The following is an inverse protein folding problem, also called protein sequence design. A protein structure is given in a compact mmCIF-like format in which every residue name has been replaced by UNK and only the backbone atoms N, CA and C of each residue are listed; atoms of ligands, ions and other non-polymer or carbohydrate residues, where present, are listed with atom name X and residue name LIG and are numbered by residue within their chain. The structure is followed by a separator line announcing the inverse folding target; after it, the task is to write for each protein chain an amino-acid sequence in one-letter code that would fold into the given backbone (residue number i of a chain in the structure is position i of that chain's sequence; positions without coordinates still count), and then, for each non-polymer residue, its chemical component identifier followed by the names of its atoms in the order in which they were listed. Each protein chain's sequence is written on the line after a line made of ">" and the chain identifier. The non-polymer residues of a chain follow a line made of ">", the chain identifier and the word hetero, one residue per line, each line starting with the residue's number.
data_IF_529117173006
#
_entry.id   IF_529117173006
#
_cell.length_a   1.000
_cell.length_b   1.000
_cell.length_c   1.000
_cell.angle_alpha   90.00
_cell.angle_beta   90.00
_cell.angle_gamma   90.00
#
_symmetry.space_group_name_H-M   'P 1'
#
loop_
_entity.id
_entity.type
_entity.pdbx_description
1 polymer ?
#
# COMPACT_ATOMS: atom_id res chain seq x y z
N UNK A 1 -10.52 19.32 -1.93
CA UNK A 1 -9.97 18.09 -2.35
C UNK A 1 -9.65 16.97 -2.25
N UNK A 2 -10.59 16.01 -2.77
CA UNK A 2 -10.57 15.05 -2.16
C UNK A 2 -9.27 14.33 -3.00
N UNK A 3 -8.54 13.68 -2.32
CA UNK A 3 -7.25 13.27 -2.84
C UNK A 3 -7.86 11.91 -3.58
N UNK A 4 -7.16 12.01 -4.61
CA UNK A 4 -7.74 10.77 -5.66
C UNK A 4 -7.08 9.38 -4.72
N UNK A 5 -7.51 8.92 -4.43
CA UNK A 5 -7.74 7.03 -3.52
C UNK A 5 -6.82 6.27 -4.74
N UNK A 6 -6.64 7.13 -5.85
CA UNK A 6 -5.84 5.36 -6.83
C UNK A 6 -4.37 5.68 -7.05
N UNK A 7 -3.57 4.50 -5.75
CA UNK A 7 -2.25 4.64 -6.18
C UNK A 7 -1.75 4.06 -7.71
N UNK A 8 -1.49 4.59 -8.16
CA UNK A 8 -0.94 4.36 -9.82
C UNK A 8 -0.41 2.92 -9.54
N UNK A 9 -0.57 1.70 -9.43
CA UNK A 9 0.31 0.46 -9.36
C UNK A 9 0.00 0.38 -10.77
N UNK A 10 1.89 -0.09 -11.03
CA UNK A 10 2.30 -0.64 -12.31
C UNK A 10 2.04 -2.14 -12.74
N UNK A 11 2.35 -2.45 -13.71
CA UNK A 11 2.38 -3.81 -14.14
C UNK A 11 3.17 -4.82 -13.29
N UNK A 12 4.42 -4.35 -13.12
CA UNK A 12 5.06 -5.13 -12.14
C UNK A 12 5.00 -4.74 -10.38
N UNK A 13 3.57 -4.45 -10.03
CA UNK A 13 3.22 -4.49 -8.19
C UNK A 13 4.20 -3.54 -8.54
N UNK A 14 4.51 -1.98 -8.61
CA UNK A 14 5.27 -1.03 -8.18
C UNK A 14 4.35 0.31 -8.01
N UNK A 15 4.45 0.57 -6.89
CA UNK A 15 3.58 2.48 -6.66
C UNK A 15 4.41 3.24 -7.49
N UNK A 16 3.55 3.94 -8.26
CA UNK A 16 4.20 5.26 -8.90
C UNK A 16 4.02 6.34 -8.06
N UNK A 17 5.06 6.89 -7.15
CA UNK A 17 3.96 7.58 -5.80
C UNK A 17 4.47 8.99 -6.79
N UNK A 18 3.60 9.69 -6.58
CA UNK A 18 3.51 11.21 -6.67
C UNK A 18 4.13 11.88 -5.32
N UNK A 19 5.04 12.15 -5.97
CA UNK A 19 5.31 13.54 -4.99
C UNK A 19 4.67 14.99 -4.65
N UNK A 20 4.77 15.25 -3.37
CA UNK A 20 4.13 16.76 -3.76
C UNK A 20 4.29 18.07 -4.60
N UNK A 21 5.79 17.76 -4.82
CA UNK A 21 6.56 19.12 -5.31
C UNK A 21 8.04 17.55 -6.63
N UNK A 22 7.72 18.91 -7.43
CA UNK A 22 8.62 18.13 -8.33
C UNK A 22 10.05 18.16 -8.05
N UNK A 23 10.57 17.02 -7.60
CA UNK A 23 12.29 17.01 -7.85
C UNK A 23 12.50 17.32 -5.90
N UNK A 24 11.50 16.97 -5.05
CA UNK A 24 11.15 16.79 -3.52
C UNK A 24 10.99 15.38 -3.42
N UNK A 25 11.87 14.30 -2.86
CA UNK A 25 11.05 12.95 -3.25
C UNK A 25 10.20 12.77 -2.24
N UNK A 26 9.27 13.55 -2.00
CA UNK A 26 8.33 13.21 -0.76
C UNK A 26 6.83 13.30 -1.03
N UNK A 27 5.91 12.60 0.08
CA UNK A 27 4.50 13.02 -0.24
C UNK A 27 3.87 12.45 0.97
N UNK A 28 3.29 13.74 1.42
CA UNK A 28 2.31 13.17 2.66
C UNK A 28 0.91 13.74 2.54
N UNK A 29 0.02 12.60 2.95
CA UNK A 29 -0.99 12.42 2.29
C UNK A 29 -2.35 12.25 4.29
N UNK A 30 -3.35 12.62 4.10
CA UNK A 30 -4.51 12.15 4.60
C UNK A 30 -5.08 10.88 4.15
N UNK A 31 -5.30 10.00 4.78
CA UNK A 31 -6.45 9.07 3.94
C UNK A 31 -7.57 9.05 5.12
N UNK A 32 -8.25 8.36 4.28
CA UNK A 32 -9.63 7.52 4.93
C UNK A 32 -9.70 6.24 4.06
N UNK A 33 -9.74 4.96 4.64
CA UNK A 33 -9.73 3.68 4.48
C UNK A 33 -11.01 3.19 3.82
N UNK A 34 -12.09 3.65 4.02
CA UNK A 34 -13.37 4.28 3.23
C UNK A 34 -13.06 4.67 1.92
N UNK A 35 -11.74 5.16 1.28
CA UNK A 35 -11.83 5.53 -0.04
C UNK A 35 -11.63 4.55 -0.88
N UNK A 36 -11.01 3.72 -0.17
CA UNK A 36 -10.54 2.16 -1.44
C UNK A 36 -11.62 1.51 -1.74
N UNK A 37 -11.92 0.19 -2.62
CA UNK A 37 -12.67 -0.45 -2.29
C UNK A 37 -12.94 -1.64 -1.49
N UNK A 38 -14.06 -1.51 -0.71
CA UNK A 38 -13.81 -2.63 0.24
C UNK A 38 -12.86 -2.36 1.50
N UNK A 39 -12.99 -0.91 1.41
CA UNK A 39 -12.00 -0.55 2.86
C UNK A 39 -10.25 -1.55 2.70
N UNK A 40 -9.80 -1.45 1.59
CA UNK A 40 -8.43 -2.31 0.94
C UNK A 40 -8.05 -1.86 0.32
N UNK A 41 -6.52 -1.52 0.83
CA UNK A 41 -5.31 -0.83 -0.90
C UNK A 41 -5.10 -2.17 -1.51
N UNK A 42 -4.70 -2.09 -2.91
CA UNK A 42 -3.74 -3.01 -3.85
C UNK A 42 -2.72 -3.00 -3.16
N UNK A 43 -2.17 -4.39 -2.94
CA UNK A 43 -0.93 -5.13 -3.22
C UNK A 43 0.21 -4.38 -3.50
N UNK A 44 1.07 -3.83 -2.79
CA UNK A 44 1.83 -3.09 -3.89
C UNK A 44 3.62 -3.42 -3.25
N UNK A 45 4.45 -2.20 -3.96
CA UNK A 45 5.54 -1.84 -3.35
C UNK A 45 6.44 -0.78 -3.58
N UNK A 46 7.11 -0.09 -3.48
CA UNK A 46 8.10 0.70 -3.82
C UNK A 46 9.12 0.93 -3.21
N UNK A 47 10.02 1.78 -3.51
CA UNK A 47 11.16 2.01 -3.21
C UNK A 47 11.75 3.28 -2.44
N UNK A 48 10.36 3.81 -1.67
CA UNK A 48 10.07 4.91 -0.98
C UNK A 48 9.91 4.10 0.66
N UNK A 49 10.29 4.73 1.66
CA UNK A 49 9.96 4.77 3.04
C UNK A 49 8.87 4.86 3.30
N UNK A 50 7.85 3.97 3.47
CA UNK A 50 6.59 4.39 3.75
C UNK A 50 6.17 4.43 5.48
N UNK A 51 5.69 6.05 6.11
CA UNK A 51 5.07 5.87 7.67
C UNK A 51 3.67 5.82 7.17
N UNK A 52 2.61 5.16 7.88
CA UNK A 52 1.78 5.02 8.25
C UNK A 52 1.01 5.38 9.71
N UNK A 53 0.41 6.13 10.09
CA UNK A 53 0.12 6.73 11.39
C UNK A 53 -1.36 7.01 11.65
N UNK A 54 -2.36 6.22 12.62
CA UNK A 54 -3.30 5.92 12.60
C UNK A 54 -3.82 7.53 13.80
N UNK A 55 -5.15 8.17 12.86
CA UNK A 55 -5.31 9.27 13.80
C UNK A 55 -6.25 8.91 14.68
N UNK A 56 -7.10 8.15 13.73
CA UNK A 56 -8.28 6.96 14.44
C UNK A 56 -9.04 6.22 14.16
N UNK A 57 -9.83 4.99 14.57
CA UNK A 57 -10.01 3.95 13.80
C UNK A 57 -8.76 2.98 14.30
N UNK A 58 -9.14 1.69 13.60
CA UNK A 58 -8.10 0.90 13.23
C UNK A 58 -7.90 0.08 11.75
N UNK A 59 -6.58 -0.05 11.69
CA UNK A 59 -6.04 -0.63 10.42
C UNK A 59 -5.52 -1.97 10.56
N UNK A 60 -5.76 -3.37 9.39
CA UNK A 60 -4.48 -4.25 9.39
C UNK A 60 -3.73 -3.82 8.50
N UNK A 61 -2.47 -4.26 8.43
CA UNK A 61 -1.73 -4.26 7.56
C UNK A 61 -0.61 -5.31 7.51
N UNK A 62 -0.80 -5.86 6.00
CA UNK A 62 -0.19 -7.30 5.63
C UNK A 62 1.09 -6.42 4.90
N UNK A 63 2.18 -7.66 5.23
CA UNK A 63 3.26 -7.40 4.12
C UNK A 63 4.08 -8.89 4.71
N UNK A 64 4.27 -8.93 3.32
CA UNK A 64 5.59 -10.49 3.57
C UNK A 64 4.77 -11.61 4.11
N UNK A 65 3.64 -11.88 4.69
CA UNK A 65 2.82 -12.82 5.02
C UNK A 65 3.12 -12.88 6.78
N UNK A 66 3.23 -11.35 7.04
CA UNK A 66 2.44 -10.94 8.42
C UNK A 66 1.49 -10.03 8.20
N UNK A 67 0.81 -10.02 9.23
CA UNK A 67 0.16 -8.85 9.91
C UNK A 67 -0.12 -8.08 11.26
N UNK A 68 -0.02 -7.19 11.09
CA UNK A 68 -0.12 -5.56 12.40
C UNK A 68 -1.26 -5.31 12.44
N UNK A 69 -1.73 -5.56 13.37
CA UNK A 69 -2.95 -4.34 13.68
C UNK A 69 -2.64 -3.12 14.07
N UNK A 70 -2.92 -1.94 13.65
CA UNK A 70 -2.27 -0.39 13.84
C UNK A 70 -3.94 0.18 14.73
N UNK A 71 -3.86 0.31 15.68
CA UNK A 71 -4.81 1.14 16.36
C UNK A 71 -4.16 2.70 16.35
N UNK A 72 -5.65 3.27 16.94
CA UNK A 72 -5.34 4.76 16.99
C UNK A 72 -4.03 5.16 18.23
N UNK A 73 -3.09 6.01 17.28
CA UNK A 73 -1.78 6.96 18.28
C UNK A 73 -0.72 5.72 17.70
N UNK A 74 -1.03 4.84 17.05
CA UNK A 74 -0.11 3.74 16.68
C UNK A 74 1.02 4.27 15.07
N UNK A 75 1.89 3.77 14.84
CA UNK A 75 2.12 4.23 13.63
C UNK A 75 2.89 2.78 12.78
N UNK A 76 3.28 2.29 11.67
CA UNK A 76 3.93 1.92 11.05
C UNK A 76 4.76 2.18 10.03
N UNK A 77 6.47 2.46 10.24
CA UNK A 77 7.54 2.34 9.29
C UNK A 77 7.63 0.89 8.47
N UNK A 78 6.95 1.01 7.30
CA UNK A 78 7.48 -0.04 5.80
C UNK A 78 8.83 0.31 5.77
N UNK A 79 9.74 -0.41 5.36
CA UNK A 79 10.76 -0.41 5.02
C UNK A 79 10.77 -0.54 3.52
N UNK A 80 11.75 -0.22 2.76
CA UNK A 80 11.87 -0.11 1.17
C UNK A 80 11.84 -1.62 0.53
N UNK A 81 11.15 -1.73 -0.62
CA UNK A 81 10.49 -2.46 -1.81
C UNK A 81 9.84 -3.90 -0.93
N UNK A 82 9.32 -3.49 0.16
CA UNK A 82 8.19 -4.62 0.92
C UNK A 82 7.05 -4.37 0.53
N UNK A 83 6.73 -5.54 -0.23
CA UNK A 83 5.29 -6.03 -0.42
C UNK A 83 4.33 -5.63 0.41
N UNK A 84 3.50 -4.71 0.29
CA UNK A 84 2.44 -4.37 1.50
C UNK A 84 1.29 -4.19 1.12
N UNK A 85 -0.01 -4.02 1.68
CA UNK A 85 -1.18 -3.21 1.76
C UNK A 85 -2.13 -2.97 2.73
N UNK A 86 -2.92 -2.10 3.14
CA UNK A 86 -3.73 -1.83 4.45
C UNK A 86 -5.05 -1.92 3.86
N UNK A 87 -5.77 -2.80 5.11
CA UNK A 87 -7.50 -3.19 4.55
C UNK A 87 -8.10 -3.10 6.48
N UNK A 88 -9.41 -3.09 6.27
CA UNK A 88 -10.40 -3.79 7.10
C UNK A 88 -10.97 -5.18 7.02
N UNK A 89 -10.73 -5.67 8.19
CA UNK A 89 -11.79 -6.86 8.25
C UNK A 89 -13.17 -6.74 8.65
N UNK A 90 -13.56 -5.67 8.98
CA UNK A 90 -14.82 -5.44 9.42
C UNK A 90 -15.56 -4.24 8.92
N UNK A 91 -15.15 -4.01 7.69
CA UNK A 91 -15.71 -2.65 7.08
C UNK A 91 -15.58 -1.65 7.81
N UNK A 92 -15.28 -1.53 8.81
CA UNK A 92 -14.54 0.00 9.80
C UNK A 92 -14.20 0.97 8.95
N UNK A 93 -14.38 2.03 8.81
CA UNK A 93 -13.15 3.12 8.30
C UNK A 93 -12.09 3.31 9.30
N UNK A 94 -11.09 3.97 9.10
CA UNK A 94 -9.77 4.06 9.56
C UNK A 94 -9.37 5.80 9.17
N UNK A 95 -9.04 6.68 9.62
CA UNK A 95 -8.54 7.81 9.41
C UNK A 95 -7.05 7.40 9.91
N UNK A 96 -5.93 7.91 8.71
CA UNK A 96 -4.94 8.02 8.87
C UNK A 96 -3.74 9.11 7.76
N UNK A 97 -2.69 9.22 8.74
CA UNK A 97 -1.54 9.77 7.47
C UNK A 97 -0.53 9.07 6.78
N UNK A 98 0.06 8.85 5.51
CA UNK A 98 0.36 8.45 5.02
C UNK A 98 1.82 9.48 4.55
N UNK A 99 2.71 8.77 4.66
CA UNK A 99 3.94 9.74 4.78
C UNK A 99 5.41 8.86 2.95
N UNK A 100 5.39 9.06 2.27
CA UNK A 100 6.05 8.17 1.70
C UNK A 100 7.81 9.08 1.06
N UNK A 101 8.47 8.70 1.43
CA UNK A 101 9.80 9.37 1.92
C UNK A 101 10.44 8.53 0.40
N UNK A 102 11.39 8.91 -0.50
CA UNK A 102 12.56 7.74 -1.23
C UNK A 102 13.67 8.64 -0.27
N UNK A 103 14.40 7.15 -0.18
CA UNK A 103 15.61 7.50 0.62
C UNK A 103 16.59 8.61 0.44
N UNK A 104 16.62 9.20 -1.03
CA UNK A 104 17.69 10.19 -1.70
C UNK A 104 16.93 11.32 -0.48
N UNK A 105 15.89 11.64 0.28
CA UNK A 105 15.71 12.79 0.74
C UNK A 105 16.86 12.82 1.80
N UNK A 106 17.37 11.76 2.40
CA UNK A 106 18.48 11.56 3.33
C UNK A 106 19.90 11.71 2.77
N UNK A 107 20.15 12.26 1.17
CA UNK A 107 21.50 12.58 0.60
C UNK A 107 21.88 13.68 1.03
N UNK A 108 22.02 14.38 1.77
CA UNK A 108 22.63 15.18 2.27
C UNK A 108 24.44 15.47 1.86
N UNK A 109 24.66 14.14 2.17
CA UNK A 109 26.30 13.73 2.91
C UNK A 109 26.53 11.83 2.68
N UNK A 110 27.16 11.68 1.49
CA UNK A 110 27.32 10.23 1.39
C UNK A 110 28.04 9.24 2.15
N UNK A 111 28.97 10.36 3.01
CA UNK A 111 28.97 9.22 4.03
C UNK A 111 27.71 8.67 5.26
N UNK A 112 27.34 9.45 5.38
CA UNK A 112 26.14 9.66 6.17
C UNK A 112 24.96 8.53 5.68
N UNK A 113 24.89 8.92 4.27
CA UNK A 113 23.83 8.04 3.87
C UNK A 113 24.39 6.13 3.98
N UNK A 114 25.68 6.60 3.63
CA UNK A 114 26.33 4.86 3.70
C UNK A 114 26.21 4.14 4.69
N UNK A 115 26.71 5.09 6.34
CA UNK A 115 26.78 4.59 7.45
C UNK A 115 25.49 4.26 8.18
N UNK A 116 24.38 5.31 7.54
CA UNK A 116 23.21 5.24 8.43
C UNK A 116 21.92 4.88 7.62
N UNK A 117 21.76 5.15 6.81
CA UNK A 117 20.70 5.03 6.15
C UNK A 117 20.40 3.62 4.67
N UNK A 118 21.52 3.36 4.04
CA UNK A 118 21.71 2.12 3.17
C UNK A 118 21.75 0.58 4.22
N UNK A 119 22.15 0.45 5.34
CA UNK A 119 22.83 -0.69 5.82
C UNK A 119 21.27 -1.01 6.40
N UNK A 120 20.36 -0.03 6.61
CA UNK A 120 18.84 -0.12 7.32
C UNK A 120 18.44 -0.49 5.84
N UNK A 121 18.18 0.15 5.08
CA UNK A 121 17.21 -0.27 3.72
C UNK A 121 17.50 -1.54 2.92
N UNK A 122 18.78 -2.08 3.15
CA UNK A 122 19.45 -3.64 3.36
C UNK A 122 19.31 -4.81 4.33
N UNK A 123 18.53 -4.31 4.69
CA UNK A 123 18.48 -5.00 6.61
C UNK A 123 17.50 -6.18 5.87
N UNK A 124 17.81 -7.53 5.77
CA UNK A 124 17.21 -8.08 5.49
C UNK A 124 16.06 -8.82 6.83
N UNK A 125 16.53 -8.33 7.95
CA UNK A 125 15.46 -8.97 9.07
C UNK A 125 14.20 -7.44 9.41
N UNK A 126 14.33 -6.57 8.90
CA UNK A 126 14.03 -4.82 8.74
C UNK A 126 12.51 -4.72 7.97
N UNK A 127 12.16 -5.71 7.97
CA UNK A 127 10.86 -5.41 7.01
C UNK A 127 9.88 -4.34 7.31
N UNK A 128 9.77 -3.99 8.70
CA UNK A 128 8.65 -3.12 9.22
C UNK A 128 9.35 -2.25 10.81
N UNK A 129 8.93 -1.44 11.18
CA UNK A 129 9.05 -0.91 12.50
C UNK A 129 7.31 -0.81 13.10
N UNK A 130 6.94 -1.72 14.53
CA UNK A 130 5.71 -1.07 14.35
C UNK A 130 6.15 -0.19 15.60
N UNK A 131 5.52 0.89 16.16
CA UNK A 131 5.52 2.19 16.57
C UNK A 131 4.08 2.21 17.89
N UNK A 132 4.77 1.92 18.83
CA UNK A 132 3.26 2.04 19.74
C UNK A 132 3.61 3.22 21.15
N UNK A 133 2.60 4.15 21.25
CA UNK A 133 2.55 4.58 22.27
C UNK A 133 2.89 4.81 23.85
N UNK A 134 2.66 3.39 24.06
CA UNK A 134 2.77 2.81 25.42
C UNK A 134 4.42 2.72 25.79
N UNK A 135 5.19 2.67 24.26
CA UNK A 135 6.84 2.62 24.59
C UNK A 135 7.35 3.85 24.76
N UNK A 136 7.83 4.43 25.86
CA UNK A 136 8.06 5.97 25.85
C UNK A 136 9.65 5.96 24.94
N UNK A 137 10.23 5.10 24.36
CA UNK A 137 11.04 5.45 22.88
C UNK A 137 10.80 5.65 22.04
N UNK A 138 9.57 5.48 21.51
CA UNK A 138 8.44 5.61 20.42
C UNK A 138 7.57 6.76 20.24
N UNK A 139 7.94 7.09 21.90
CA UNK A 139 6.68 8.40 21.98
C UNK A 139 6.88 9.29 21.02
N UNK A 140 8.49 10.05 21.23
CA UNK A 140 8.51 11.14 20.52
C UNK A 140 9.06 10.94 19.08
N UNK A 141 9.07 9.76 18.42
CA UNK A 141 8.84 9.32 17.47
C UNK A 141 7.67 9.77 16.48
N UNK A 142 6.78 9.06 17.13
CA UNK A 142 5.03 9.38 17.33
C UNK A 142 4.38 10.70 17.23
N UNK A 143 4.94 11.83 17.59
CA UNK A 143 4.76 13.00 17.25
C UNK A 143 5.09 13.60 16.29
N UNK A 144 6.09 13.11 15.57
CA UNK A 144 6.46 13.97 14.40
C UNK A 144 6.28 13.78 13.46
N UNK A 145 5.26 12.69 13.25
CA UNK A 145 3.98 12.33 12.12
C UNK A 145 3.22 12.96 12.15
N UNK A 146 2.21 13.86 12.58
CA UNK A 146 1.51 14.42 12.78
C UNK A 146 1.71 15.58 12.67
N UNK A 147 3.17 16.02 13.26
CA UNK A 147 3.74 17.57 13.37
C UNK A 147 4.01 17.73 11.75
N UNK A 148 4.81 16.90 10.78
CA UNK A 148 5.19 16.68 9.72
C UNK A 148 3.71 17.09 8.72
N UNK A 149 2.54 16.54 8.54
CA UNK A 149 1.42 16.62 8.36
C UNK A 149 0.71 18.09 8.96
N UNK A 150 0.76 18.64 9.77
CA UNK A 150 0.37 20.03 10.12
C UNK A 150 1.65 20.95 9.59
N UNK A 151 2.20 21.00 9.39
CA UNK A 151 3.68 21.83 8.48
C UNK A 151 2.96 22.13 6.66
N UNK A 152 3.31 20.52 6.59
CA UNK A 152 2.35 21.33 5.06
C UNK A 152 1.18 21.63 5.04
N UNK A 153 -0.03 21.31 5.71
CA UNK A 153 -1.17 21.95 5.69
C UNK A 153 -0.91 23.83 5.82
N UNK A 154 -0.22 24.27 6.83
CA UNK A 154 0.17 25.22 7.03
C UNK A 154 0.82 26.35 6.03
N UNK A 155 1.27 25.55 5.26
CA UNK A 155 2.21 25.39 4.12
C UNK A 155 3.37 26.91 4.51
N UNK A 156 4.39 27.17 5.50
CA UNK A 156 5.04 28.11 5.72
C UNK A 156 6.27 27.92 4.88
N UNK A 157 6.52 29.23 4.63
CA UNK A 157 8.14 29.01 3.67
C UNK A 157 8.98 28.63 3.94
N UNK A 158 9.43 27.38 2.84
CA UNK A 158 10.39 26.23 2.85
C UNK A 158 10.17 25.19 3.56
N UNK A 159 8.77 25.10 3.70
CA UNK A 159 8.25 23.87 4.58
C UNK A 159 8.62 22.05 4.34
N UNK A 160 9.15 22.08 3.03
CA UNK A 160 9.68 20.90 2.43
C UNK A 160 11.06 20.77 3.26
N UNK A 161 11.56 21.86 3.69
CA UNK A 161 13.07 21.80 4.32
C UNK A 161 13.09 21.24 5.75
N UNK A 162 12.08 21.90 6.36
CA UNK A 162 11.62 21.50 7.66
C UNK A 162 10.86 20.19 7.95
N UNK A 163 10.24 19.56 6.80
CA UNK A 163 9.78 18.27 6.81
C UNK A 163 10.52 17.57 7.16
N UNK A 164 11.60 17.56 5.68
CA UNK A 164 12.88 16.73 5.68
C UNK A 164 14.15 16.63 6.76
N UNK A 165 13.95 17.90 7.36
CA UNK A 165 14.11 17.69 8.98
C UNK A 165 14.10 17.00 9.86
N UNK A 166 12.34 16.85 10.19
CA UNK A 166 11.79 16.00 10.93
C UNK A 166 11.91 14.38 10.87
N UNK A 167 12.05 14.50 9.17
CA UNK A 167 12.14 13.11 8.98
C UNK A 167 13.59 12.48 9.19
N UNK A 168 14.56 13.60 9.00
CA UNK A 168 16.23 13.33 9.45
C UNK A 168 16.29 12.85 11.00
N UNK A 169 15.60 13.69 12.06
CA UNK A 169 15.39 13.41 12.97
C UNK A 169 14.97 12.33 13.22
N UNK A 170 13.14 12.29 13.15
CA UNK A 170 12.58 10.69 13.45
C UNK A 170 13.51 9.31 13.18
N UNK A 171 14.17 9.80 11.50
CA UNK A 171 15.00 8.74 11.65
C UNK A 171 16.35 8.18 12.38
N UNK A 172 17.02 9.69 13.45
CA UNK A 172 17.61 9.56 14.13
C UNK A 172 17.61 8.87 15.57
N UNK A 173 15.96 9.64 15.97
CA UNK A 173 15.58 8.46 17.12
C UNK A 173 14.80 7.28 17.14
N UNK A 174 14.97 7.02 16.19
CA UNK A 174 14.68 4.92 15.78
C UNK A 174 15.92 4.51 15.95
N UNK A 175 16.99 5.04 15.10
CA UNK A 175 18.28 4.33 15.36
C UNK A 175 18.78 4.09 16.67
N UNK A 176 18.42 5.28 17.00
CA UNK A 176 18.61 4.87 18.58
C UNK A 176 18.49 4.22 19.67
N UNK A 177 16.69 3.96 19.04
CA UNK A 177 15.74 3.34 19.83
C UNK A 177 15.54 2.04 19.42
N UNK A 178 15.68 1.58 17.97
CA UNK A 178 15.31 -0.16 17.82
C UNK A 178 17.05 -0.25 17.17
N UNK A 179 16.74 -1.64 16.96
CA UNK A 179 17.63 -2.45 16.12
C UNK A 179 17.51 -2.15 14.45
N UNK A 180 17.59 -1.10 13.99
CA UNK A 180 17.14 -1.21 12.76
C UNK A 180 18.82 -1.14 11.67
N UNK A 181 20.01 -1.36 12.44
CA UNK A 181 21.10 -1.94 11.68
C UNK A 181 20.90 -2.93 12.02
N UNK A 182 21.74 -3.91 10.54
CA UNK A 182 21.75 -5.37 10.20
C UNK A 182 22.75 -5.59 11.19
N UNK A 183 22.28 -6.87 11.81
CA UNK A 183 23.20 -7.86 12.42
C UNK A 183 23.75 -9.12 11.93
N UNK A 184 25.24 -8.97 11.96
CA UNK A 184 25.85 -9.81 11.00
C UNK A 184 25.57 -11.17 11.69
N UNK A 185 25.39 -11.49 12.86
CA UNK A 185 25.11 -12.79 13.46
C UNK A 185 23.38 -13.28 12.56
N UNK A 186 22.35 -12.43 13.06
CA UNK A 186 21.20 -12.72 12.36
C UNK A 186 20.91 -12.56 11.13
N UNK A 187 21.61 -12.12 10.22
CA UNK A 187 21.51 -11.63 8.76
C UNK A 187 20.67 -13.27 7.98
N UNK A 188 19.75 -13.46 8.15
CA UNK A 188 18.81 -14.34 7.42
C UNK A 188 18.77 -13.96 5.94
N UNK A 189 19.20 -14.71 5.12
CA UNK A 189 19.30 -14.43 3.53
C UNK A 189 17.51 -14.14 3.34
N UNK A 190 17.47 -13.20 2.40
CA UNK A 190 16.29 -12.96 1.86
C UNK A 190 15.61 -14.00 1.40
N UNK A 191 14.72 -14.29 1.79
CA UNK A 191 13.59 -15.40 1.64
C UNK A 191 13.61 -15.86 0.35
N UNK A 192 14.02 -16.50 -0.62
CA UNK A 192 14.14 -16.54 -2.40
C UNK A 192 12.30 -16.35 -2.47
N UNK A 193 11.47 -16.51 -1.97
CA UNK A 193 10.11 -16.95 -2.14
C UNK A 193 9.32 -15.22 -2.20
N UNK A 194 10.35 -14.39 -1.51
CA UNK A 194 9.56 -12.75 -1.57
C UNK A 194 9.95 -12.62 -2.87
N UNK A 195 11.08 -12.64 -3.61
CA UNK A 195 11.02 -12.49 -4.99
C UNK A 195 10.37 -13.34 -5.87
N UNK A 196 9.93 -14.79 -5.82
CA UNK A 196 9.35 -15.39 -7.09
C UNK A 196 7.85 -14.67 -6.48
N UNK A 197 7.36 -14.61 -5.17
CA UNK A 197 6.36 -14.08 -4.97
C UNK A 197 5.93 -12.57 -5.63
N UNK A 198 6.93 -11.37 -5.84
CA UNK A 198 6.89 -10.60 -6.43
C UNK A 198 6.84 -10.87 -8.31
N UNK A 199 7.66 -12.01 -8.80
CA UNK A 199 7.22 -12.24 -10.06
C UNK A 199 5.71 -12.75 -10.49
N UNK A 200 5.35 -13.58 -9.46
CA UNK A 200 4.21 -13.94 -9.38
C UNK A 200 2.55 -13.08 -9.99
N UNK A 201 2.78 -12.15 -8.83
CA UNK A 201 2.15 -11.00 -8.29
C UNK A 201 2.15 -9.52 -10.00
N UNK A 202 3.46 -9.59 -9.97
CA UNK A 202 3.46 -8.77 -11.41
C UNK A 202 3.14 -9.17 -12.54
N UNK A 203 3.38 -10.64 -12.61
CA UNK A 203 2.81 -11.29 -13.81
C UNK A 203 1.03 -10.91 -13.82
N UNK A 204 0.45 -10.77 -12.53
CA UNK A 204 -0.97 -10.86 -12.56
C UNK A 204 -1.46 -9.69 -12.80
N UNK A 205 -0.47 -9.41 -12.77
CA UNK A 205 -0.67 -7.61 -12.97
C UNK A 205 -0.52 -7.00 -14.13
N UNK A 206 0.19 -7.58 -14.75
CA UNK A 206 0.48 -7.23 -16.46
C UNK A 206 -0.77 -7.94 -17.42
N UNK A 207 -0.95 -9.37 -17.03
CA UNK A 207 -1.49 -10.09 -17.70
C UNK A 207 -3.02 -10.27 -17.14
N UNK A 208 -4.06 -9.30 -16.45
CA UNK A 208 -5.03 -9.96 -15.38
C UNK A 208 -6.31 -9.79 -16.68
N UNK A 209 -6.16 -9.07 -17.40
CA UNK A 209 -7.23 -9.20 -18.85
C UNK A 209 -7.40 -10.21 -19.35
N UNK A 210 -5.89 -10.88 -19.59
CA UNK A 210 -6.20 -11.93 -20.13
C UNK A 210 -6.75 -13.24 -19.95
N UNK A 211 -6.29 -14.37 -20.51
CA UNK A 211 -7.45 -15.42 -19.74
C UNK A 211 -6.05 -16.26 -19.53
N UNK A 212 -5.56 -15.94 -17.94
CA UNK A 212 -4.29 -16.57 -17.41
C UNK A 212 -5.07 -17.39 -16.33
N UNK A 213 -4.04 -18.25 -16.02
CA UNK A 213 -4.44 -19.64 -15.38
C UNK A 213 -2.64 -19.86 -14.03
N UNK A 214 -3.13 -21.26 -13.22
CA UNK A 214 -2.28 -20.84 -12.41
C UNK A 214 -1.05 -21.52 -12.61
N UNK A 215 -1.00 -22.21 -13.98
CA UNK A 215 0.42 -22.65 -14.72
C UNK A 215 1.09 -21.61 -15.00
N UNK A 216 0.71 -20.80 -15.42
CA UNK A 216 1.17 -19.34 -16.49
C UNK A 216 1.73 -18.33 -14.93
N UNK A 217 0.87 -18.07 -14.10
CA UNK A 217 1.67 -17.84 -12.75
C UNK A 217 2.96 -18.46 -11.88
N UNK A 218 2.32 -19.60 -11.73
CA UNK A 218 3.65 -20.37 -11.38
C UNK A 218 4.97 -20.21 -12.12
N UNK A 219 5.00 -20.16 -13.36
CA UNK A 219 5.74 -20.38 -14.55
C UNK A 219 6.67 -19.08 -14.56
N UNK A 220 5.79 -17.65 -14.76
CA UNK A 220 6.48 -16.44 -14.53
C UNK A 220 7.18 -16.54 -13.22
N UNK A 221 7.18 -17.11 -11.89
CA UNK A 221 7.72 -17.41 -10.48
C UNK A 221 8.54 -18.51 -10.96
N UNK A 222 8.71 -19.12 -11.74
CA UNK A 222 10.18 -20.69 -12.17
C UNK A 222 9.65 -21.32 -11.16
N UNK A 223 8.56 -21.33 -10.65
CA UNK A 223 8.10 -22.52 -9.16
C UNK A 223 7.19 -23.84 -10.09
N UNK A 224 6.78 -24.66 -9.73
CA UNK A 224 5.74 -25.27 -9.22
C UNK A 224 4.15 -24.74 -9.19
N UNK A 225 2.97 -25.47 -9.72
CA UNK A 225 1.54 -25.20 -8.88
C UNK A 225 1.76 -24.67 -7.16
N UNK A 226 1.98 -26.16 -6.90
CA UNK A 226 2.10 -26.40 -5.05
C UNK A 226 3.09 -25.81 -4.85
N UNK A 227 4.68 -24.98 -4.65
CA UNK A 227 5.18 -23.93 -4.56
C UNK A 227 4.41 -22.84 -4.71
N UNK A 228 3.61 -21.88 -5.58
CA UNK A 228 3.37 -21.28 -6.10
C UNK A 228 2.06 -20.85 -5.05
N UNK A 229 1.14 -21.88 -4.78
CA UNK A 229 -0.18 -21.84 -4.03
C UNK A 229 0.78 -21.93 -2.79
N UNK A 230 1.64 -22.17 -2.32
CA UNK A 230 2.17 -22.58 -0.73
C UNK A 230 2.29 -20.94 -0.60
N UNK A 231 3.45 -20.04 -1.42
CA UNK A 231 3.56 -18.58 -1.57
C UNK A 231 2.84 -17.84 -1.18
N UNK A 232 1.81 -17.84 -2.18
CA UNK A 232 0.51 -17.16 -1.82
C UNK A 232 -0.47 -17.41 -0.82
N UNK A 233 -0.53 -18.40 -0.59
CA UNK A 233 -1.21 -18.80 1.27
C UNK A 233 -0.54 -18.17 2.20
N UNK A 234 1.25 -18.32 2.42
CA UNK A 234 2.19 -17.88 3.17
C UNK A 234 1.99 -16.32 3.01
N UNK A 235 2.43 -15.84 2.20
CA UNK A 235 2.63 -13.83 2.60
C UNK A 235 1.68 -13.07 1.28
N UNK A 236 0.44 -13.96 1.26
CA UNK A 236 -1.05 -13.24 0.33
C UNK A 236 -2.13 -13.58 1.32
N UNK A 237 -1.94 -14.63 2.16
CA UNK A 237 -3.14 -15.19 2.61
C UNK A 237 -4.60 -15.74 1.81
N UNK A 238 -4.15 -16.10 0.61
CA UNK A 238 -5.05 -16.33 -0.40
C UNK A 238 -4.60 -17.23 -1.47
N UNK A 239 -5.28 -17.53 -2.38
CA UNK A 239 -5.08 -18.38 -3.59
C UNK A 239 -4.15 -17.37 -4.52
N UNK A 240 -3.79 -17.91 -5.54
CA UNK A 240 -3.16 -17.27 -6.83
C UNK A 240 -4.41 -17.18 -7.68
N UNK A 241 -5.22 -17.61 -7.79
CA UNK A 241 -6.89 -17.46 -8.50
C UNK A 241 -7.78 -16.36 -7.94
N UNK A 242 -7.59 -16.36 -6.67
CA UNK A 242 -8.51 -15.65 -5.52
C UNK A 242 -8.07 -13.96 -6.19
N UNK A 243 -6.12 -13.87 -5.53
CA UNK A 243 -5.78 -12.56 -5.94
C UNK A 243 -5.65 -12.01 -7.15
N UNK A 244 -5.88 -12.74 -8.64
CA UNK A 244 -6.41 -12.21 -9.88
C UNK A 244 -7.22 -11.86 -9.60
N UNK A 245 -8.50 -12.91 -9.17
CA UNK A 245 -10.23 -12.34 -9.11
C UNK A 245 -10.45 -10.86 -7.95
N UNK A 246 -9.74 -10.63 -7.62
CA UNK A 246 -9.76 -9.24 -6.51
C UNK A 246 -9.17 -8.10 -6.94
N UNK A 247 -7.85 -8.48 -7.71
CA UNK A 247 -7.50 -7.25 -8.77
C UNK A 247 -8.17 -6.63 -10.06
N UNK A 248 -9.00 -8.38 -10.51
CA UNK A 248 -9.92 -8.03 -11.85
C UNK A 248 -11.23 -7.15 -11.22
N UNK A 249 -11.62 -7.52 -10.01
CA UNK A 249 -12.51 -6.68 -9.49
C UNK A 249 -12.39 -5.37 -8.91
N UNK A 250 -11.22 -5.01 -8.44
CA UNK A 250 -10.59 -3.93 -8.12
C UNK A 250 -10.61 -2.86 -9.24
N UNK A 251 -10.01 -3.27 -10.26
CA UNK A 251 -9.98 -2.59 -11.58
C UNK A 251 -11.44 -2.30 -12.50
N UNK A 252 -12.31 -3.56 -12.26
CA UNK A 252 -14.09 -3.06 -12.50
C UNK A 252 -14.61 -2.36 -11.86
N UNK A 253 -14.33 -1.89 -10.37
CA UNK A 253 -15.02 -0.76 -9.43
C UNK A 253 -14.13 0.68 -10.20
N UNK A 254 -13.11 0.70 -10.64
CA UNK A 254 -12.39 1.93 -11.45
C UNK A 254 -13.21 2.00 -12.29
N UNK A 255 -13.73 1.09 -13.35
CA UNK A 255 -14.48 1.55 -14.83
C UNK A 255 -15.66 1.44 -14.47
N UNK A 256 -16.14 1.16 -13.49
CA UNK A 256 -17.99 1.33 -12.86
C UNK A 256 -17.78 2.89 -12.64
N UNK A 257 -16.96 3.78 -11.96
CA UNK A 257 -17.01 5.08 -11.55
C UNK A 257 -16.46 5.99 -12.63
N UNK A 258 -15.94 5.51 -13.05
CA UNK A 258 -14.93 6.40 -14.31
C UNK A 258 -15.25 6.23 -15.56
N UNK A 259 -16.55 5.47 -16.18
CA UNK A 259 -16.55 5.12 -17.61
C UNK A 259 -17.93 4.68 -17.82
N UNK A 260 -18.63 5.15 -19.15
CA UNK A 260 -20.17 4.79 -19.59
C UNK A 260 -19.86 3.05 -20.04
N UNK A 261 -19.17 2.44 -19.51
CA UNK A 261 -19.00 1.19 -20.41
C UNK A 261 -19.98 0.05 -19.41
N UNK A 262 -20.73 -0.38 -20.03
CA UNK A 262 -21.98 -1.36 -20.08
C UNK A 262 -20.99 -2.81 -19.19
N UNK A 263 -21.95 -3.44 -18.20
CA UNK A 263 -21.69 -4.23 -17.13
C UNK A 263 -20.83 -5.11 -18.12
N UNK A 264 -21.19 -5.86 -19.37
CA UNK A 264 -20.85 -6.58 -20.04
C UNK A 264 -19.11 -6.36 -20.80
N UNK A 265 -19.09 -5.30 -20.88
CA UNK A 265 -17.85 -4.86 -21.41
C UNK A 265 -17.01 -4.83 -20.56
N UNK A 266 -17.26 -4.00 -19.24
CA UNK A 266 -16.70 -4.30 -18.24
C UNK A 266 -16.22 -5.86 -17.55
N UNK A 267 -16.72 -6.70 -17.57
CA UNK A 267 -17.10 -8.06 -17.30
C UNK A 267 -15.63 -8.03 -18.55
N UNK A 268 -15.38 -8.24 -19.87
CA UNK A 268 -14.70 -8.68 -20.68
C UNK A 268 -13.33 -8.26 -20.63
N UNK A 269 -13.03 -6.37 -20.38
CA UNK A 269 -12.25 -5.70 -19.72
C UNK A 269 -11.25 -6.25 -18.90
N UNK A 270 -11.87 -6.24 -18.05
CA UNK A 270 -11.45 -6.98 -16.42
C UNK A 270 -10.75 -8.68 -16.95
N UNK A 271 -11.06 -9.16 -18.18
CA UNK A 271 -10.39 -10.82 -18.05
C UNK A 271 -11.62 -11.76 -17.32
N UNK A 272 -13.02 -11.57 -17.04
CA UNK A 272 -14.01 -12.24 -16.59
C UNK A 272 -14.37 -13.09 -18.08
N UNK A 273 -14.72 -14.63 -18.32
CA UNK A 273 -15.45 -15.27 -19.57
C UNK A 273 -16.68 -15.07 -19.61
N UNK A 274 -17.39 -14.95 -18.19
CA UNK A 274 -18.80 -15.15 -17.98
C UNK A 274 -19.06 -14.21 -16.94
N UNK A 275 -20.16 -13.27 -17.87
CA UNK A 275 -20.95 -11.85 -16.72
C UNK A 275 -21.53 -12.35 -15.83
N UNK A 276 -22.18 -13.76 -15.36
CA UNK A 276 -22.33 -14.28 -14.27
C UNK A 276 -21.77 -14.81 -13.22
N UNK A 277 -20.72 -15.50 -13.74
CA UNK A 277 -19.74 -15.57 -12.70
C UNK A 277 -19.31 -14.06 -11.99
N UNK A 278 -18.08 -12.93 -13.05
CA UNK A 278 -18.07 -12.02 -12.30
C UNK A 278 -19.06 -11.35 -11.26
N UNK A 279 -20.28 -11.21 -11.80
CA UNK A 279 -21.61 -10.36 -11.48
C UNK A 279 -21.87 -11.46 -9.85
N UNK A 280 -21.40 -12.49 -9.69
CA UNK A 280 -21.39 -13.27 -8.48
C UNK A 280 -20.47 -13.22 -7.47
N UNK A 281 -18.98 -13.05 -8.22
CA UNK A 281 -18.00 -12.98 -6.87
C UNK A 281 -18.38 -11.73 -6.77
N UNK A 282 -18.22 -10.65 -7.17
CA UNK A 282 -18.58 -8.98 -7.06
C UNK A 282 -19.93 -8.88 -5.89
N UNK A 283 -20.35 -9.48 -6.14
CA UNK A 283 -21.51 -9.53 -5.30
C UNK A 283 -21.34 -9.84 -3.65
N UNK A 284 -20.80 -11.27 -3.85
CA UNK A 284 -19.76 -11.33 -2.62
C UNK A 284 -18.75 -10.99 -1.96
N UNK A 285 -18.12 -9.75 -2.87
CA UNK A 285 -17.15 -8.90 -2.59
C UNK A 285 -17.46 -7.56 -1.97
N UNK A 286 -18.90 -7.63 -2.36
CA UNK A 286 -19.12 -6.09 -2.49
C UNK A 286 -20.44 -5.58 -1.48
N UNK A 287 -21.04 -6.70 -1.39
CA UNK A 287 -22.14 -6.79 -1.20
C UNK A 287 -23.26 -6.45 -1.87
N UNK A 288 -23.34 -5.71 -3.15
CA UNK A 288 -24.36 -5.35 -4.15
C UNK A 288 -23.77 -6.09 -5.24
N UNK A 289 -24.86 -5.66 -6.34
CA UNK A 289 -24.44 -6.02 -8.06
C UNK A 289 -23.77 -4.89 -8.55
N UNK A 290 -23.05 -5.53 -9.77
CA UNK A 290 -22.05 -4.57 -10.29
C UNK A 290 -22.95 -3.00 -10.58
N UNK A 291 -23.91 -3.27 -10.74
CA UNK A 291 -25.08 -2.28 -11.51
C UNK A 291 -25.37 -1.03 -10.00
N UNK A 292 -25.64 -1.86 -9.12
CA UNK A 292 -25.96 -1.28 -7.80
C UNK A 292 -24.93 -0.34 -7.46
N UNK A 293 -23.59 -0.62 -7.67
CA UNK A 293 -22.52 -0.13 -7.09
C UNK A 293 -22.45 1.37 -8.16
N UNK A 294 -22.41 1.05 -8.92
CA UNK A 294 -22.22 2.37 -9.96
C UNK A 294 -23.49 3.14 -9.74
N UNK A 295 -24.18 2.85 -9.43
CA UNK A 295 -25.41 3.80 -9.53
C UNK A 295 -25.37 4.58 -8.18
N UNK A 296 -25.04 3.83 -6.85
CA UNK A 296 -24.50 4.53 -5.61
C UNK A 296 -23.47 5.35 -6.06
N UNK A 297 -22.16 5.33 -6.96
CA UNK A 297 -21.51 6.28 -7.07
C UNK A 297 -21.82 7.61 -7.49
N UNK A 298 -22.58 7.64 -8.99
CA UNK A 298 -23.38 8.52 -9.33
C UNK A 298 -24.56 9.33 -8.42
N UNK A 299 -24.90 9.10 -7.30
CA UNK A 299 -26.24 9.30 -6.40
C UNK A 299 -25.29 10.21 -5.82
N UNK A 300 -24.38 9.83 -5.41
CA UNK A 300 -22.86 10.43 -4.34
C UNK A 300 -22.26 11.74 -5.14
N UNK A 301 -21.57 11.47 -6.13
CA UNK A 301 -20.95 13.00 -6.98
C UNK A 301 -22.39 13.48 -7.62
N UNK A 302 -23.37 13.33 -7.53
CA UNK A 302 -23.90 14.24 -7.88
C UNK A 302 -24.57 15.11 -6.61
N UNK A 303 -24.64 14.65 -5.48
CA UNK A 303 -25.01 15.52 -4.28
C UNK A 303 -23.99 16.08 -4.08
N UNK A 304 -22.61 15.76 -4.03
CA UNK A 304 -21.69 16.50 -3.57
C UNK A 304 -21.20 18.11 -4.34
N UNK A 305 -22.07 17.72 -5.99
CA UNK A 305 -22.34 18.90 -6.61
C UNK A 305 -23.08 19.50 -6.75
N UNK A 306 -24.25 19.39 -5.97
CA UNK A 306 -25.33 20.06 -5.47
C UNK A 306 -25.13 20.83 -4.09
N UNK A 307 -24.35 20.16 -3.19
CA UNK A 307 -23.40 21.00 -2.08
C UNK A 307 -22.17 22.28 -2.54
N UNK A 308 -22.17 22.47 -3.64
CA UNK A 308 -21.05 23.22 -4.11
C UNK A 308 -21.50 24.44 -4.41
N UNK A 309 -22.65 24.02 -4.96
CA UNK A 309 -24.01 25.56 -5.82
C UNK A 309 -24.82 26.50 -4.52
#
# INVERSE_FOLDING_TARGET
>A
MVNDPITKIMRDASEIVRYDEVGIPLSIREGLLSAYPNHRALCHWHEDIEWVYIRSGQMNYYMNGKRVLLNTGEALMVNSRQMHYGYSENGQDCDFIRILCHPKIFITNSVLYQSYIAPVLSNPSLEYLHLKPEFPEDAEALQLLPEILRIKKEHPAAYEIEAAALLSLLWCRLLRSHPMMPNEAAAKPKEPDLLVQRDMVSYIYSYYSESINLDEIAAAGKVCRNKCCQIFRRYLNQSPIDFLNHYRLEVSCHLLNNTKLSIAEICTACGFNHQSYYSKIFLRTYSCSPRDFRKRTEEKTSAEASEKD
#
